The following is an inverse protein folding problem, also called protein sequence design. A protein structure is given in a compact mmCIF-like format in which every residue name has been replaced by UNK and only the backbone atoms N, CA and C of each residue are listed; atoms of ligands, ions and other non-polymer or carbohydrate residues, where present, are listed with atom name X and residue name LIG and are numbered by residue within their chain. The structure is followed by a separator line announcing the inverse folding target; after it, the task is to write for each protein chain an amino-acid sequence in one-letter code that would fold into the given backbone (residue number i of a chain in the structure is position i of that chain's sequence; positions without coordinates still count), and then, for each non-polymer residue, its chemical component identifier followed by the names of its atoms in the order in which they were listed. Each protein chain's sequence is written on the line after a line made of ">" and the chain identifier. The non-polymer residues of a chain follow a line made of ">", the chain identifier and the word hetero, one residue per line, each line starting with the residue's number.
data_IF_654702667598
#
_entry.id   IF_654702667598
#
_cell.length_a   1.000
_cell.length_b   1.000
_cell.length_c   1.000
_cell.angle_alpha   90.00
_cell.angle_beta   90.00
_cell.angle_gamma   90.00
#
_symmetry.space_group_name_H-M   'P 1'
#
loop_
_entity.id
_entity.type
_entity.pdbx_description
1 polymer ?
#
# COMPACT_ATOMS: atom_id res chain seq x y z
N UNK A 1 34.28 8.45 -22.76
CA UNK A 1 35.21 7.92 -21.66
C UNK A 1 34.30 7.94 -20.47
N UNK A 2 33.82 9.58 -20.11
CA UNK A 2 32.98 9.74 -18.72
C UNK A 2 31.70 8.55 -18.55
N UNK A 3 31.18 8.90 -20.16
CA UNK A 3 29.40 8.28 -20.13
C UNK A 3 29.81 6.93 -19.85
N UNK A 4 30.70 6.13 -20.40
CA UNK A 4 31.05 4.79 -19.49
C UNK A 4 32.01 4.14 -18.02
N UNK A 5 32.13 5.63 -17.62
CA UNK A 5 32.69 5.24 -16.21
C UNK A 5 31.28 5.42 -15.23
N UNK A 6 30.41 6.47 -15.27
CA UNK A 6 29.27 6.19 -14.71
C UNK A 6 28.31 5.65 -14.61
N UNK A 7 27.96 4.47 -16.24
CA UNK A 7 26.99 3.33 -15.92
C UNK A 7 27.87 2.61 -15.39
N UNK A 8 29.26 2.13 -15.68
CA UNK A 8 30.19 1.24 -14.72
C UNK A 8 30.22 2.14 -12.83
N UNK A 9 30.02 3.11 -12.44
CA UNK A 9 29.55 3.29 -11.53
C UNK A 9 28.32 3.03 -10.93
N UNK A 10 27.55 3.42 -11.61
CA UNK A 10 25.80 2.96 -11.34
C UNK A 10 25.87 1.40 -11.13
N UNK A 11 26.39 0.66 -11.74
CA UNK A 11 25.90 -0.72 -11.95
C UNK A 11 26.99 -1.08 -10.83
N UNK A 12 27.74 -0.58 -10.47
CA UNK A 12 29.08 -1.04 -9.01
C UNK A 12 28.04 -0.63 -8.06
N UNK A 13 27.54 0.30 -7.88
CA UNK A 13 26.78 1.01 -6.89
C UNK A 13 25.58 -0.19 -6.24
N UNK A 14 25.04 -0.22 -7.61
CA UNK A 14 23.63 -1.31 -7.65
C UNK A 14 24.01 -2.72 -7.57
N UNK A 15 25.08 -3.02 -7.85
CA UNK A 15 25.80 -4.28 -7.50
C UNK A 15 26.29 -4.74 -6.04
N UNK A 16 26.95 -3.25 -5.67
CA UNK A 16 27.39 -4.02 -4.01
C UNK A 16 25.94 -3.20 -3.73
N UNK A 17 24.95 -2.94 -3.32
CA UNK A 17 23.60 -2.08 -3.03
C UNK A 17 22.90 -4.10 -2.68
N UNK A 18 23.21 -4.26 -3.84
CA UNK A 18 22.29 -5.59 -3.85
C UNK A 18 22.87 -6.81 -3.36
N UNK A 19 24.34 -6.77 -2.57
CA UNK A 19 25.25 -7.40 -2.08
C UNK A 19 25.60 -7.13 -1.22
N UNK A 20 24.79 -5.81 -0.60
CA UNK A 20 25.07 -5.57 1.30
C UNK A 20 23.90 -5.68 1.93
N UNK A 21 23.48 -6.74 2.03
CA UNK A 21 22.18 -7.37 2.99
C UNK A 21 21.85 -6.12 4.08
N UNK A 22 22.81 -5.43 4.79
CA UNK A 22 22.27 -4.71 6.49
C UNK A 22 21.61 -3.33 5.79
N UNK A 23 21.81 -2.58 4.38
CA UNK A 23 22.26 -1.66 4.16
C UNK A 23 20.76 -1.33 3.25
N UNK A 24 20.12 -1.83 2.75
CA UNK A 24 18.85 -2.31 1.79
C UNK A 24 17.90 -1.61 2.91
N UNK A 25 17.39 -2.20 3.82
CA UNK A 25 16.39 -1.72 4.86
C UNK A 25 16.21 -0.12 4.70
N UNK A 26 17.53 0.26 5.51
CA UNK A 26 17.57 2.03 5.97
C UNK A 26 17.61 2.71 4.61
N UNK A 27 18.46 2.65 3.47
CA UNK A 27 18.48 3.10 2.26
C UNK A 27 16.99 2.97 1.14
N UNK A 28 16.23 1.51 1.61
CA UNK A 28 14.41 1.73 0.82
C UNK A 28 13.86 2.74 1.65
N UNK A 29 13.94 2.99 3.02
CA UNK A 29 13.17 3.76 3.58
C UNK A 29 13.58 5.08 3.54
N UNK A 30 14.68 5.67 3.85
CA UNK A 30 14.97 6.81 3.07
C UNK A 30 14.34 7.39 1.83
N UNK A 31 14.78 6.14 0.75
CA UNK A 31 14.45 6.07 -0.51
C UNK A 31 13.13 6.59 -0.55
N UNK A 32 11.64 5.63 0.39
CA UNK A 32 10.38 5.99 0.28
C UNK A 32 10.24 7.32 0.37
N UNK A 33 10.96 8.10 1.46
CA UNK A 33 10.38 9.56 2.17
C UNK A 33 10.68 10.60 0.85
N UNK A 34 11.99 10.16 0.32
CA UNK A 34 12.61 11.21 -0.80
C UNK A 34 11.25 11.16 -1.95
N UNK A 35 10.71 9.72 -2.28
CA UNK A 35 10.03 9.40 -3.38
C UNK A 35 8.68 9.71 -3.09
N UNK A 36 7.92 9.57 -1.43
CA UNK A 36 6.77 10.63 -1.65
C UNK A 36 7.00 11.93 -1.25
N UNK A 37 7.99 13.12 -1.03
CA UNK A 37 8.54 14.43 -2.17
C UNK A 37 8.11 14.67 -2.63
N UNK A 38 9.35 14.05 -3.89
CA UNK A 38 9.35 14.20 -5.37
C UNK A 38 8.29 13.80 -5.82
N UNK A 39 7.43 12.75 -5.89
CA UNK A 39 5.61 12.54 -6.33
C UNK A 39 5.12 13.36 -5.83
N UNK A 40 4.81 13.77 -4.36
CA UNK A 40 4.07 14.89 -3.92
C UNK A 40 4.21 16.31 -4.83
N UNK A 41 5.42 16.61 -5.05
CA UNK A 41 5.58 17.81 -6.10
C UNK A 41 5.17 17.92 -7.70
N UNK A 42 5.59 16.65 -7.73
CA UNK A 42 5.25 15.68 -9.38
C UNK A 42 3.46 15.79 -9.32
N UNK A 43 3.32 15.52 -8.68
CA UNK A 43 1.18 15.29 -8.35
C UNK A 43 0.97 17.16 -8.43
N UNK A 44 1.47 17.61 -7.56
CA UNK A 44 0.87 19.10 -7.47
C UNK A 44 1.54 20.03 -8.49
N UNK A 45 2.36 19.78 -9.97
CA UNK A 45 2.69 19.83 -10.42
C UNK A 45 1.55 19.84 -12.07
N UNK A 46 1.48 18.63 -12.06
CA UNK A 46 0.65 18.10 -13.14
C UNK A 46 -1.09 18.68 -12.69
N UNK A 47 -1.19 18.56 -11.38
CA UNK A 47 -2.37 18.90 -11.33
C UNK A 47 -2.40 20.64 -11.12
N UNK A 48 -1.65 21.48 -11.32
CA UNK A 48 -1.70 22.47 -11.64
C UNK A 48 -1.92 23.32 -13.40
N UNK A 49 -1.54 22.21 -13.72
CA UNK A 49 -1.36 22.57 -15.30
C UNK A 49 -2.73 21.78 -16.12
N UNK A 50 -3.18 20.44 -15.93
CA UNK A 50 -3.75 19.66 -16.50
C UNK A 50 -5.39 19.75 -15.61
N UNK A 51 -5.69 20.07 -14.41
CA UNK A 51 -6.63 20.24 -13.76
C UNK A 51 -7.21 21.40 -13.18
N UNK A 52 -8.58 21.50 -14.09
CA UNK A 52 -9.35 23.28 -13.85
C UNK A 52 -9.68 23.25 -12.74
N UNK A 53 -10.29 22.52 -12.19
CA UNK A 53 -10.91 21.94 -10.92
C UNK A 53 -9.73 22.36 -9.98
N UNK A 54 -8.32 21.43 -9.64
CA UNK A 54 -7.57 21.78 -8.85
C UNK A 54 -7.50 23.56 -8.93
N UNK A 55 -7.21 24.28 -9.39
CA UNK A 55 -6.55 25.58 -9.38
C UNK A 55 -8.03 26.23 -8.44
N UNK A 56 -9.00 25.81 -8.42
CA UNK A 56 -10.28 26.34 -8.20
C UNK A 56 -10.54 26.02 -6.42
N UNK A 57 -9.75 24.93 -6.03
CA UNK A 57 -9.65 24.60 -4.59
C UNK A 57 -9.33 25.01 -3.49
N UNK A 58 -9.66 25.10 -2.59
CA UNK A 58 -8.96 25.93 -1.28
C UNK A 58 -7.57 24.96 -1.09
N UNK A 59 -6.89 25.87 -0.52
CA UNK A 59 -5.62 25.16 0.45
C UNK A 59 -5.48 23.99 0.99
N UNK A 60 -6.53 23.95 1.76
CA UNK A 60 -7.03 22.12 2.24
C UNK A 60 -7.11 21.14 1.63
N UNK A 61 -7.86 21.31 0.57
CA UNK A 61 -8.40 20.67 -0.49
C UNK A 61 -7.06 19.94 -1.19
N UNK A 62 -6.63 21.09 -1.72
CA UNK A 62 -5.15 20.87 -2.57
C UNK A 62 -3.96 19.99 -2.08
N UNK A 63 -4.04 20.44 -0.92
CA UNK A 63 -3.09 19.12 -0.21
C UNK A 63 -3.51 17.75 0.12
N UNK A 64 -4.83 17.85 0.37
CA UNK A 64 -5.78 16.40 -0.04
C UNK A 64 -5.44 16.20 -1.47
N UNK A 65 -5.80 16.37 -1.77
CA UNK A 65 -5.44 16.40 -3.55
C UNK A 65 -4.31 15.78 -4.02
N UNK A 66 -3.28 16.85 -3.32
CA UNK A 66 -2.13 16.09 -3.48
C UNK A 66 -1.19 14.51 -2.78
N UNK A 67 -2.14 14.49 -1.60
CA UNK A 67 -1.95 13.09 -1.33
C UNK A 67 -2.39 12.16 -1.43
N UNK A 68 -3.58 12.88 -1.73
CA UNK A 68 -4.33 11.15 -2.48
C UNK A 68 -3.86 10.97 -3.69
N UNK A 69 -3.15 11.90 -4.70
CA UNK A 69 -2.27 11.73 -5.86
C UNK A 69 -1.32 10.42 -5.34
N UNK A 70 -0.18 11.01 -4.22
CA UNK A 70 0.82 9.91 -4.10
C UNK A 70 0.35 8.82 -3.26
N UNK A 71 -0.63 9.11 -2.52
CA UNK A 71 -1.15 7.47 -2.11
C UNK A 71 -1.65 6.71 -3.36
N UNK A 72 -2.45 7.33 -4.34
CA UNK A 72 -2.76 6.44 -5.40
C UNK A 72 -1.46 5.62 -6.02
N UNK A 73 -0.35 6.71 -6.36
CA UNK A 73 1.01 6.13 -6.92
C UNK A 73 1.40 5.01 -6.50
N UNK A 74 1.61 5.26 -4.67
CA UNK A 74 2.30 4.37 -4.49
C UNK A 74 1.60 2.48 -3.86
N UNK A 75 0.33 3.32 -4.10
CA UNK A 75 -0.83 1.69 -3.92
C UNK A 75 -0.72 0.84 -5.39
N UNK A 76 -0.26 1.54 -6.93
CA UNK A 76 -0.30 0.99 -7.57
C UNK A 76 0.90 0.16 -7.98
N UNK A 77 1.97 0.81 -7.06
CA UNK A 77 3.55 0.33 -7.16
C UNK A 77 3.73 -0.78 -6.44
N UNK A 78 2.91 -0.60 -5.19
CA UNK A 78 3.03 -1.95 -3.56
C UNK A 78 1.88 -2.99 -4.10
N UNK A 79 0.51 -2.73 -5.19
CA UNK A 79 0.04 -3.94 -5.29
C UNK A 79 0.58 -4.47 -5.89
N UNK A 80 0.72 -4.34 -7.44
CA UNK A 80 1.99 -4.72 -8.84
C UNK A 80 3.04 -5.64 -7.66
N UNK A 81 3.94 -4.93 -7.13
CA UNK A 81 5.03 -5.79 -6.55
C UNK A 81 4.45 -6.91 -5.52
N UNK A 82 3.26 -6.64 -4.97
CA UNK A 82 2.62 -7.77 -3.61
C UNK A 82 2.46 -9.15 -5.01
N UNK A 83 1.18 -8.51 -5.58
CA UNK A 83 0.86 -9.68 -6.74
C UNK A 83 2.05 -10.60 -7.46
N UNK A 84 2.91 -9.47 -7.81
CA UNK A 84 4.33 -10.12 -8.24
C UNK A 84 4.70 -11.15 -7.24
N UNK A 85 4.83 -10.77 -6.00
CA UNK A 85 5.72 -11.94 -4.93
C UNK A 85 4.88 -12.88 -4.60
N UNK A 86 3.27 -12.81 -4.25
CA UNK A 86 2.74 -13.77 -3.74
C UNK A 86 2.02 -14.58 -5.18
N UNK A 87 2.25 -14.57 -6.18
CA UNK A 87 1.65 -15.37 -7.00
C UNK A 87 2.52 -15.75 -8.20
N UNK A 88 3.21 -14.83 -8.57
CA UNK A 88 4.53 -15.29 -9.93
C UNK A 88 6.04 -15.06 -9.51
N UNK A 89 6.40 -14.93 -8.17
CA UNK A 89 7.88 -14.98 -8.22
C UNK A 89 7.94 -16.40 -7.04
N UNK A 90 9.28 -17.20 -7.68
CA UNK A 90 9.59 -18.11 -6.98
C UNK A 90 9.75 -18.13 -5.45
N UNK A 91 10.11 -17.08 -4.77
CA UNK A 91 10.29 -16.37 -3.61
C UNK A 91 9.60 -17.25 -2.76
N UNK A 92 8.28 -17.21 -2.79
CA UNK A 92 7.17 -17.96 -2.06
C UNK A 92 6.83 -19.12 -2.45
N UNK A 93 7.34 -19.92 -3.59
CA UNK A 93 6.97 -21.74 -3.77
C UNK A 93 7.41 -22.49 -3.27
N UNK A 94 6.44 -23.18 -2.62
CA UNK A 94 7.03 -24.66 -1.53
C UNK A 94 8.12 -25.22 -2.47
N UNK A 95 7.56 -25.61 -3.44
CA UNK A 95 8.76 -26.88 -4.51
C UNK A 95 10.03 -26.28 -4.87
N UNK A 96 10.29 -25.16 -4.46
CA UNK A 96 11.66 -24.63 -4.99
C UNK A 96 12.81 -24.46 -3.59
N UNK A 97 12.05 -23.78 -2.89
CA UNK A 97 13.04 -23.56 -1.49
C UNK A 97 12.89 -24.12 -0.24
N UNK A 98 14.42 -24.53 -0.25
CA UNK A 98 14.53 -25.85 1.16
C UNK A 98 14.51 -24.21 2.63
N UNK A 99 13.36 -24.35 3.33
CA UNK A 99 13.31 -23.70 4.66
C UNK A 99 11.74 -22.89 4.72
N UNK A 100 11.63 -22.45 5.71
CA UNK A 100 10.34 -22.32 6.38
C UNK A 100 10.22 -20.47 5.39
N UNK A 101 8.63 -21.00 4.96
CA UNK A 101 7.98 -20.15 3.99
C UNK A 101 7.75 -18.79 4.67
N UNK A 102 7.62 -18.47 6.18
CA UNK A 102 7.81 -17.20 7.09
C UNK A 102 8.97 -16.65 7.38
N UNK A 103 10.15 -17.42 6.74
CA UNK A 103 11.76 -16.31 7.12
C UNK A 103 12.15 -16.11 5.82
N UNK A 104 11.54 -16.30 4.22
CA UNK A 104 11.81 -16.25 2.64
C UNK A 104 11.73 -14.69 3.02
N UNK A 105 13.06 -14.23 2.37
CA UNK A 105 13.17 -12.71 1.91
C UNK A 105 13.94 -12.72 0.97
N UNK A 106 14.15 -11.61 0.12
CA UNK A 106 14.64 -11.09 -1.02
C UNK A 106 15.43 -10.05 -1.00
N UNK A 107 16.30 -9.03 -1.68
CA UNK A 107 16.97 -7.88 -1.65
C UNK A 107 15.54 -7.03 -2.40
N UNK A 108 15.29 -7.44 -3.15
CA UNK A 108 13.97 -6.96 -3.88
C UNK A 108 12.54 -6.51 -3.39
N UNK A 109 12.34 -7.98 -2.12
CA UNK A 109 11.18 -7.91 -1.35
C UNK A 109 11.56 -6.64 -0.12
N UNK A 110 12.67 -6.91 0.74
CA UNK A 110 13.03 -6.02 1.30
C UNK A 110 13.52 -4.54 0.76
N UNK A 111 13.42 -4.24 0.05
CA UNK A 111 13.42 -3.17 -0.82
C UNK A 111 12.03 -2.18 -0.89
N UNK A 112 10.87 -3.36 -1.66
CA UNK A 112 10.11 -2.52 -2.07
C UNK A 112 9.16 -2.44 -0.42
N UNK A 113 8.87 -3.35 0.44
CA UNK A 113 8.74 -2.86 2.19
C UNK A 113 8.94 -1.93 2.51
N UNK A 114 10.51 -1.58 2.46
CA UNK A 114 11.13 -1.00 2.77
C UNK A 114 11.07 0.64 2.44
N UNK A 115 10.62 0.78 0.97
CA UNK A 115 9.95 1.75 0.23
C UNK A 115 8.56 2.46 0.88
N UNK A 116 7.81 1.58 0.94
CA UNK A 116 6.18 0.87 1.82
C UNK A 116 6.55 1.75 2.71
N UNK A 117 7.46 1.29 4.15
CA UNK A 117 8.07 2.08 5.09
C UNK A 117 7.96 3.12 5.07
N UNK A 118 8.92 3.90 4.19
CA UNK A 118 9.25 5.44 3.78
C UNK A 118 7.66 6.41 3.25
N UNK A 119 6.89 5.74 2.56
CA UNK A 119 5.42 5.83 2.26
C UNK A 119 4.82 6.23 3.25
N UNK A 120 4.59 5.05 4.19
CA UNK A 120 3.86 4.99 5.65
C UNK A 120 4.05 6.42 6.71
N UNK A 121 5.42 6.36 6.87
CA UNK A 121 5.98 7.18 7.62
C UNK A 121 5.50 8.97 7.31
N UNK A 122 5.90 8.93 5.91
CA UNK A 122 5.85 10.54 5.52
C UNK A 122 3.84 10.47 5.31
N UNK A 123 3.84 9.88 4.51
CA UNK A 123 1.92 9.74 4.91
C UNK A 123 1.22 10.19 6.41
N UNK A 124 1.62 9.05 7.12
CA UNK A 124 1.34 9.30 8.72
C UNK A 124 1.71 10.73 8.95
N UNK A 125 2.93 10.98 9.03
CA UNK A 125 3.70 12.54 9.50
C UNK A 125 2.58 13.43 9.05
N UNK A 126 2.04 13.59 7.59
CA UNK A 126 1.19 14.66 7.11
C UNK A 126 -0.56 14.25 8.19
N UNK A 127 -0.87 13.36 7.71
CA UNK A 127 -2.03 12.83 8.75
C UNK A 127 -2.23 13.74 9.95
N UNK A 128 -0.98 13.12 10.68
CA UNK A 128 -0.89 13.75 12.11
C UNK A 128 -0.40 15.74 12.11
N UNK A 129 -0.29 15.75 11.21
CA UNK A 129 0.40 17.35 11.16
C UNK A 129 -1.14 18.27 10.70
N UNK A 130 -1.31 17.19 9.80
CA UNK A 130 -3.11 18.81 9.68
C UNK A 130 -4.27 17.65 9.89
N UNK A 131 -4.34 16.82 11.38
CA UNK A 131 -5.56 16.30 11.73
C UNK A 131 -6.19 17.43 11.89
N UNK A 132 -7.64 17.27 11.64
CA UNK A 132 -8.23 16.34 11.06
C UNK A 132 -8.70 16.22 9.82
N UNK A 133 -7.89 16.93 9.42
CA UNK A 133 -8.27 17.84 8.18
C UNK A 133 -8.16 16.59 6.77
N UNK A 134 -7.15 15.39 6.85
CA UNK A 134 -6.23 14.86 6.03
C UNK A 134 -7.52 13.40 6.06
N UNK A 135 -7.24 13.21 7.42
CA UNK A 135 -8.11 12.19 7.66
C UNK A 135 -8.87 11.79 9.28
N UNK A 136 -9.37 10.62 9.48
CA UNK A 136 -10.06 10.42 10.81
C UNK A 136 -9.00 9.58 11.21
N UNK A 137 -9.46 9.13 12.77
CA UNK A 137 -8.49 8.51 13.15
C UNK A 137 -8.67 7.11 13.10
N UNK A 138 -9.51 6.31 12.02
CA UNK A 138 -9.34 4.87 11.75
C UNK A 138 -8.15 4.95 10.53
N UNK A 139 -7.71 6.34 9.63
CA UNK A 139 -6.96 6.54 9.24
C UNK A 139 -5.14 6.39 9.89
N UNK A 140 -5.44 6.88 11.14
CA UNK A 140 -4.50 6.96 12.21
C UNK A 140 -3.87 5.42 12.64
N UNK A 141 -4.87 4.64 13.02
CA UNK A 141 -4.73 3.09 13.67
C UNK A 141 -4.70 2.73 12.13
N UNK A 142 -5.14 2.76 10.80
CA UNK A 142 -4.77 2.05 10.11
C UNK A 142 -3.09 2.04 9.79
N UNK A 143 -2.67 3.09 9.12
CA UNK A 143 -1.33 3.88 8.73
C UNK A 143 -0.41 3.24 9.83
N UNK A 144 -0.83 3.36 11.14
CA UNK A 144 0.30 3.15 12.40
C UNK A 144 0.56 1.32 12.30
N UNK A 145 -0.98 0.64 12.64
CA UNK A 145 -0.72 -0.70 12.40
C UNK A 145 -0.07 -1.44 11.08
N UNK A 146 -0.30 -0.79 9.66
CA UNK A 146 0.41 -1.17 8.47
C UNK A 146 1.33 -1.22 8.37
N UNK A 147 2.22 0.05 9.40
CA UNK A 147 3.53 0.67 9.09
C UNK A 147 4.22 -0.02 9.78
N UNK A 148 3.28 -0.31 11.16
CA UNK A 148 4.75 -1.44 12.01
C UNK A 148 4.50 -2.41 11.56
N UNK A 149 3.76 -3.35 11.09
CA UNK A 149 3.48 -4.59 10.83
C UNK A 149 5.35 -4.64 9.27
N UNK A 150 5.09 -3.65 8.24
CA UNK A 150 5.61 -3.87 7.01
C UNK A 150 6.96 -3.17 7.78
N UNK A 151 7.21 -2.91 9.20
CA UNK A 151 8.80 -2.17 9.18
C UNK A 151 9.22 -3.24 9.75
N UNK A 152 8.24 -4.40 10.99
CA UNK A 152 9.11 -5.59 11.23
C UNK A 152 9.42 -6.53 10.08
N UNK A 153 8.47 -6.77 8.98
CA UNK A 153 8.79 -7.74 8.07
C UNK A 153 9.79 -7.23 7.03
N UNK A 154 10.31 -5.95 6.87
CA UNK A 154 11.63 -5.19 6.72
C UNK A 154 12.79 -5.51 7.21
N UNK A 155 12.82 -5.46 8.62
CA UNK A 155 14.35 -5.19 9.19
C UNK A 155 14.61 -6.56 10.06
N UNK A 156 13.50 -7.55 10.19
CA UNK A 156 13.53 -9.00 10.33
C UNK A 156 13.72 -9.85 9.59
N UNK A 157 13.75 -9.58 8.29
CA UNK A 157 13.10 -10.47 7.03
C UNK A 157 11.73 -11.51 7.20
N UNK A 158 11.36 -11.47 7.94
CA UNK A 158 10.06 -12.27 8.57
C UNK A 158 9.05 -12.41 8.01
N UNK A 159 8.25 -13.02 7.69
CA UNK A 159 6.41 -13.02 7.38
C UNK A 159 6.16 -12.16 6.15
N UNK A 160 7.13 -11.61 5.81
CA UNK A 160 7.27 -10.73 4.42
C UNK A 160 6.21 -11.15 2.93
N UNK A 161 5.73 -12.73 2.95
CA UNK A 161 4.63 -13.71 2.64
C UNK A 161 3.03 -12.60 2.92
N UNK A 162 2.95 -13.06 4.38
CA UNK A 162 1.94 -11.93 4.85
C UNK A 162 1.67 -10.78 4.68
N UNK A 163 2.68 -10.24 4.70
CA UNK A 163 2.37 -8.61 4.63
C UNK A 163 2.63 -8.07 3.20
N UNK A 164 3.01 -9.29 1.95
CA UNK A 164 2.30 -8.64 0.47
C UNK A 164 1.33 -9.32 0.20
N UNK A 165 0.52 -10.27 0.82
CA UNK A 165 -1.14 -10.85 1.04
C UNK A 165 -1.84 -9.37 1.57
N UNK A 166 -1.22 -8.65 2.53
CA UNK A 166 -2.00 -7.74 2.90
C UNK A 166 -2.00 -6.86 2.02
N UNK A 167 -0.51 -6.12 1.90
CA UNK A 167 -0.35 -4.92 0.60
C UNK A 167 -1.07 -4.99 -0.80
N UNK A 168 -1.46 -6.51 -1.01
CA UNK A 168 -2.48 -6.30 -1.93
C UNK A 168 -3.34 -5.45 -2.36
N UNK A 169 -4.13 -5.31 -0.95
CA UNK A 169 -5.85 -4.51 -0.54
C UNK A 169 -5.51 -3.31 -1.00
N UNK A 170 -4.26 -2.61 -1.16
CA UNK A 170 -4.35 -1.04 -1.06
C UNK A 170 -4.22 -1.09 -2.93
N UNK A 171 -4.80 -2.16 -3.86
CA UNK A 171 -4.95 -2.24 -5.17
C UNK A 171 -6.29 -1.58 -4.99
N UNK A 172 -7.04 -1.13 -4.24
CA UNK A 172 -8.48 -0.49 -3.59
C UNK A 172 -8.26 0.64 -3.79
N UNK A 173 -7.09 1.47 -3.03
CA UNK A 173 -6.80 2.59 -2.83
C UNK A 173 -6.94 3.40 -4.34
N UNK A 174 -6.69 3.35 -5.55
CA UNK A 174 -6.52 4.13 -6.65
C UNK A 174 -7.79 4.32 -6.70
N UNK A 175 -9.20 3.76 -6.76
CA UNK A 175 -10.47 3.54 -6.83
C UNK A 175 -11.52 4.41 -5.62
N UNK A 176 -11.22 4.85 -4.44
CA UNK A 176 -11.26 5.56 -3.40
C UNK A 176 -10.73 7.01 -3.47
N UNK A 177 -9.47 6.72 -4.14
CA UNK A 177 -8.77 8.26 -4.37
C UNK A 177 -9.59 8.70 -5.61
N UNK A 178 -10.15 8.13 -6.65
CA UNK A 178 -10.64 8.38 -7.64
C UNK A 178 -12.01 9.02 -7.61
N UNK A 179 -12.80 8.13 -6.71
CA UNK A 179 -13.95 8.81 -6.80
C UNK A 179 -14.10 9.89 -6.02
N UNK A 180 -13.20 10.40 -4.81
CA UNK A 180 -13.23 11.64 -4.02
C UNK A 180 -12.40 12.96 -4.85
N UNK A 181 -11.63 12.37 -6.23
CA UNK A 181 -11.22 13.50 -7.43
C UNK A 181 -12.25 13.89 -7.84
N UNK A 182 -13.48 12.76 -8.19
CA UNK A 182 -14.30 13.12 -9.10
C UNK A 182 -15.33 13.76 -8.15
N UNK A 183 -15.77 13.77 -6.67
CA UNK A 183 -16.64 14.44 -5.91
C UNK A 183 -16.31 16.13 -5.92
N UNK A 184 -15.15 15.88 -5.61
CA UNK A 184 -14.52 17.32 -5.32
C UNK A 184 -14.28 18.26 -6.77
N UNK A 185 -14.41 17.38 -8.17
CA UNK A 185 -14.25 18.14 -8.96
C UNK A 185 -16.13 18.87 -9.42
N UNK A 186 -16.93 18.22 -8.55
CA UNK A 186 -18.08 18.54 -8.93
C UNK A 186 -18.68 17.43 -9.84
N UNK A 187 -18.04 16.02 -9.98
CA UNK A 187 -18.70 15.37 -11.13
C UNK A 187 -19.14 13.54 -10.39
N UNK A 188 -19.86 14.26 -8.97
CA UNK A 188 -20.53 12.74 -8.21
C UNK A 188 -21.96 12.46 -9.21
N UNK A 189 -22.15 13.42 -10.23
CA UNK A 189 -23.62 12.48 -11.03
C UNK A 189 -22.84 12.16 -12.25
N UNK A 190 -21.76 11.85 -12.77
CA UNK A 190 -21.12 11.38 -14.02
C UNK A 190 -21.63 9.79 -13.79
N UNK A 191 -21.01 9.42 -14.96
CA UNK A 191 -21.63 8.01 -15.47
C UNK A 191 -19.79 7.44 -14.94
N UNK A 192 -19.04 8.51 -14.67
CA UNK A 192 -17.75 7.86 -14.27
C UNK A 192 -17.47 7.70 -12.64
N UNK A 193 -18.61 8.09 -11.92
CA UNK A 193 -18.49 7.86 -10.75
C UNK A 193 -19.06 6.93 -10.50
N UNK A 194 -20.42 6.84 -11.22
CA UNK A 194 -21.51 5.37 -11.27
C UNK A 194 -20.31 3.90 -11.18
N UNK A 195 -19.53 4.35 -12.51
CA UNK A 195 -18.73 3.39 -12.72
C UNK A 195 -17.77 3.26 -11.96
N UNK A 196 -16.78 4.18 -10.99
CA UNK A 196 -15.54 3.71 -10.26
C UNK A 196 -16.39 3.11 -9.02
N UNK A 197 -17.79 3.31 -8.56
CA UNK A 197 -18.49 2.42 -7.36
C UNK A 197 -19.17 1.42 -7.73
N UNK A 198 -18.71 0.86 -8.90
CA UNK A 198 -19.24 -0.52 -8.84
C UNK A 198 -17.44 -1.38 -8.95
N UNK A 199 -16.77 -0.48 -9.61
CA UNK A 199 -15.23 -0.85 -9.11
C UNK A 199 -15.10 -1.17 -8.06
N UNK A 200 -15.29 -0.15 -6.85
CA UNK A 200 -14.57 0.04 -5.44
C UNK A 200 -15.49 -1.47 -5.22
N UNK A 201 -16.60 -1.38 -5.36
CA UNK A 201 -17.66 -2.49 -4.67
C UNK A 201 -16.61 -4.24 -5.30
N UNK A 202 -16.50 -4.07 -5.90
CA UNK A 202 -15.86 -5.36 -6.20
C UNK A 202 -14.42 -5.49 -6.28
N UNK A 203 -13.90 -4.52 -6.52
CA UNK A 203 -12.32 -4.52 -5.96
C UNK A 203 -12.32 -4.58 -4.49
N UNK A 204 -13.09 -4.14 -3.48
CA UNK A 204 -13.11 -4.13 -1.95
C UNK A 204 -13.80 -5.78 -1.44
N UNK A 205 -14.75 -6.03 -1.86
CA UNK A 205 -14.88 -7.97 -1.93
C UNK A 205 -13.84 -8.81 -2.35
N UNK A 206 -13.25 -8.90 -3.86
CA UNK A 206 -12.27 -9.64 -3.94
C UNK A 206 -10.53 -9.20 -3.20
N UNK A 207 -10.32 -7.94 -3.10
CA UNK A 207 -9.37 -7.59 -2.33
C UNK A 207 -8.88 -7.45 -0.54
N UNK A 208 -10.13 -7.29 0.01
CA UNK A 208 -9.99 -7.22 1.65
C UNK A 208 -11.35 -7.72 1.61
N UNK A 209 -11.73 -8.71 1.07
CA UNK A 209 -12.49 -9.59 1.94
C UNK A 209 -12.10 -11.04 1.78
N UNK A 210 -12.49 -11.27 0.48
CA UNK A 210 -11.67 -12.86 0.12
C UNK A 210 -10.65 -13.30 0.56
N UNK A 211 -9.47 -12.19 -0.16
CA UNK A 211 -8.08 -12.07 0.13
C UNK A 211 -7.97 -12.59 1.66
N UNK A 212 -8.17 -11.67 2.15
CA UNK A 212 -8.33 -11.45 3.69
C UNK A 212 -8.70 -13.43 4.44
N UNK A 213 -9.87 -13.55 3.79
CA UNK A 213 -10.30 -15.04 3.83
C UNK A 213 -9.28 -16.14 4.07
N UNK A 214 -8.58 -15.92 2.41
CA UNK A 214 -7.55 -16.79 1.74
C UNK A 214 -6.26 -17.03 2.77
N UNK A 215 -6.23 -15.38 2.90
CA UNK A 215 -4.34 -15.16 4.45
C UNK A 215 -5.13 -15.95 5.75
N UNK A 216 -5.87 -15.88 5.94
CA UNK A 216 -6.23 -16.39 7.25
C UNK A 216 -6.50 -18.33 7.14
N UNK A 217 -6.74 -18.72 6.34
CA UNK A 217 -6.47 -20.06 5.67
C UNK A 217 -5.65 -20.46 5.62
N UNK A 218 -4.58 -19.66 4.74
CA UNK A 218 -2.91 -20.27 4.40
C UNK A 218 -1.86 -19.81 5.60
N UNK A 219 -2.56 -19.01 6.71
CA UNK A 219 -1.76 -19.18 8.20
C UNK A 219 -2.43 -20.34 8.60
N UNK A 220 -3.44 -20.91 9.08
CA UNK A 220 -4.07 -22.17 9.45
C UNK A 220 -3.18 -22.98 9.07
N UNK A 221 -3.30 -23.30 7.35
CA UNK A 221 -2.01 -24.60 6.95
C UNK A 221 -0.46 -24.74 7.14
N UNK A 222 -0.10 -23.41 7.54
CA UNK A 222 1.35 -22.96 7.53
C UNK A 222 1.47 -22.66 9.33
N UNK A 223 0.81 -23.03 10.23
CA UNK A 223 0.57 -22.84 11.65
C UNK A 223 2.14 -23.15 12.34
N UNK A 224 2.70 -24.24 11.97
CA UNK A 224 3.91 -24.99 12.70
C UNK A 224 5.03 -24.19 11.47
N UNK A 225 5.05 -23.27 10.85
CA UNK A 225 5.94 -22.63 10.76
C UNK A 225 6.00 -20.76 11.01
N UNK A 226 4.49 -20.31 11.79
CA UNK A 226 4.16 -19.40 12.05
C UNK A 226 4.84 -19.19 13.42
N UNK A 227 4.30 -20.46 14.62
CA UNK A 227 5.10 -20.64 15.75
C UNK A 227 6.61 -20.29 15.80
N UNK A 228 7.15 -20.74 14.22
CA UNK A 228 8.79 -20.61 14.67
C UNK A 228 9.56 -19.67 14.69
N UNK A 229 8.54 -18.23 13.75
CA UNK A 229 8.74 -16.77 14.09
C UNK A 229 9.11 -16.46 15.25
N UNK A 230 9.76 -15.00 15.33
CA UNK A 230 9.85 -14.68 16.69
C UNK A 230 8.64 -14.00 17.11
N UNK A 231 8.28 -13.76 18.76
CA UNK A 231 7.38 -13.44 19.11
C UNK A 231 6.31 -12.51 18.70
N UNK A 232 7.15 -11.06 18.57
CA UNK A 232 6.45 -9.94 17.64
C UNK A 232 6.00 -10.62 16.56
N UNK A 233 6.96 -10.93 15.68
CA UNK A 233 6.64 -11.47 13.76
C UNK A 233 5.23 -12.45 14.21
N UNK A 234 4.91 -13.60 15.10
CA UNK A 234 3.78 -14.28 15.51
C UNK A 234 2.80 -13.49 15.83
N UNK A 235 2.92 -12.51 16.53
CA UNK A 235 2.00 -11.49 17.31
C UNK A 235 1.08 -10.72 15.86
N UNK A 236 2.30 -9.59 15.37
CA UNK A 236 1.66 -9.13 14.22
C UNK A 236 1.05 -10.10 13.13
N UNK A 237 1.09 -11.44 12.95
CA UNK A 237 0.84 -12.08 11.25
C UNK A 237 -0.79 -12.48 11.82
N UNK A 238 -1.42 -12.36 13.49
CA UNK A 238 -2.23 -12.47 13.51
C UNK A 238 -3.13 -10.72 14.07
N UNK A 239 -2.84 -10.48 14.43
CA UNK A 239 -3.19 -8.99 15.29
C UNK A 239 -3.57 -8.18 14.17
N UNK A 240 -2.43 -7.78 12.92
CA UNK A 240 -2.47 -6.49 12.34
C UNK A 240 -3.64 -7.27 11.31
N UNK A 241 -3.40 -7.90 10.57
CA UNK A 241 -4.77 -8.76 9.74
C UNK A 241 -6.15 -8.39 10.54
N UNK A 242 -6.27 -9.51 11.50
CA UNK A 242 -7.43 -9.00 12.29
C UNK A 242 -7.92 -7.81 12.76
N UNK A 243 -7.71 -6.71 13.18
CA UNK A 243 -7.88 -5.40 13.19
C UNK A 243 -8.21 -4.71 11.61
N UNK A 244 -7.37 -4.71 10.68
CA UNK A 244 -7.56 -4.82 8.95
C UNK A 244 -9.10 -5.40 8.89
N UNK A 245 -8.97 -6.75 9.24
CA UNK A 245 -10.67 -7.34 8.67
C UNK A 245 -11.51 -6.54 8.99
N UNK A 246 -11.68 -6.18 10.50
CA UNK A 246 -12.57 -5.22 11.27
C UNK A 246 -13.11 -4.14 10.85
N UNK A 247 -11.72 -3.48 9.85
CA UNK A 247 -12.12 -2.15 9.72
C UNK A 247 -12.08 -2.52 8.56
N UNK A 248 -12.13 -3.27 7.26
CA UNK A 248 -12.74 -3.75 6.07
C UNK A 248 -13.77 -4.20 5.69
N UNK A 249 -14.51 -4.88 7.17
CA UNK A 249 -15.80 -5.14 7.02
C UNK A 249 -16.51 -3.92 7.58
N UNK A 250 -16.24 -2.96 8.15
CA UNK A 250 -16.91 -1.85 8.49
C UNK A 250 -17.26 -0.76 7.34
N UNK A 251 -16.19 -0.63 6.84
CA UNK A 251 -15.94 0.13 5.17
C UNK A 251 -16.79 -0.64 4.08
N UNK A 252 -16.53 -2.11 4.36
CA UNK A 252 -17.58 -2.68 3.03
C UNK A 252 -18.79 -2.62 3.39
N UNK A 253 -19.44 -2.67 4.99
CA UNK A 253 -20.84 -1.84 5.20
C UNK A 253 -21.26 -0.63 4.83
N UNK A 254 -20.11 0.31 4.72
CA UNK A 254 -20.46 1.53 4.11
C UNK A 254 -20.68 1.66 2.78
N UNK A 255 -20.29 0.63 1.91
CA UNK A 255 -19.76 0.38 0.21
C UNK A 255 -21.50 0.06 0.22
N UNK A 256 -21.58 -1.07 0.66
CA UNK A 256 -22.90 -2.04 0.65
C UNK A 256 -24.15 -0.94 0.81
N UNK A 257 -23.91 0.14 1.67
CA UNK A 257 -25.14 1.04 2.30
C UNK A 257 -25.07 2.13 0.67
N UNK A 258 -24.01 2.61 0.33
CA UNK A 258 -24.17 3.00 -1.10
C UNK A 258 -24.37 2.98 -1.87
N UNK A 259 -24.29 1.40 -2.02
CA UNK A 259 -24.60 0.74 -3.65
C UNK A 259 -26.01 0.42 -3.59
N UNK A 260 -26.41 0.28 -1.99
CA UNK A 260 -27.81 0.51 -2.50
C UNK A 260 -29.27 1.21 -2.07
N UNK A 261 -28.41 2.63 -1.98
CA UNK A 261 -29.10 4.05 -1.93
C UNK A 261 -28.90 4.11 -3.17
N UNK A 262 -27.76 3.66 -4.38
CA UNK A 262 -27.45 4.22 -5.67
C UNK A 262 -29.02 3.28 -6.24
N UNK A 263 -29.25 1.70 -6.26
CA UNK A 263 -29.86 1.25 -6.92
C UNK A 263 -31.66 1.70 -6.69
N UNK A 264 -31.89 2.48 -4.75
CA UNK A 264 -33.09 2.55 -4.83
C UNK A 264 -33.61 3.69 -5.29
N UNK A 265 -32.57 4.99 -6.22
CA UNK A 265 -32.60 6.23 -6.84
C UNK A 265 -33.19 5.75 -8.35
N UNK A 266 -32.89 4.59 -8.93
CA UNK A 266 -33.10 4.09 -10.40
C UNK A 266 -34.71 3.27 -10.05
N UNK A 267 -35.03 3.13 -9.41
CA UNK A 267 -36.84 2.72 -9.12
C UNK A 267 -37.76 3.31 -8.97
#
# INVERSE_FOLDING_TARGET
>A
MTLKSYQNEAELLVKNYLLSDPVIPYSSVLGGILAFKVLYDLVQLISTFYFRSYNSLTKIQRIEWNNRGVSTLHAVFISFMSLYFVFWSDLFLDEHHPGLITLRSSPLSTFTLGVSVGYFLADLGMICWLYPSLGGLEYIVHHSLSGVAVAYSVFTGEGQLYTFMVLISEMTTPEINMRWHLDISGLKRSNAYLINGVFIFFGWLMARILLFVYMFHHVYIHYSQVIQMHSVGYFLVFVVPCALSIMNLMWFGKIIKGLVKMLAKKQ
#
